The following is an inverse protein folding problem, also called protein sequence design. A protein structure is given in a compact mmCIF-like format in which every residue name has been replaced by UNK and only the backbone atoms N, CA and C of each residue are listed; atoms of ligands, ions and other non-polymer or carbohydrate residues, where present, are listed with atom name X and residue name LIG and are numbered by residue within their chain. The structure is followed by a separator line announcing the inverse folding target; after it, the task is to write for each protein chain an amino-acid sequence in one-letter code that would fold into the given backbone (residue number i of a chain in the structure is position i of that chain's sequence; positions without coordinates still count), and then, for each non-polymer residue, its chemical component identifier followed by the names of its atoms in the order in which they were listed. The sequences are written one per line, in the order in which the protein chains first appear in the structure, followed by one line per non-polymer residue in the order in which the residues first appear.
data_IF_700564636207
#
_entry.id   IF_700564636207
#
_cell.length_a   1.000
_cell.length_b   1.000
_cell.length_c   1.000
_cell.angle_alpha   90.00
_cell.angle_beta   90.00
_cell.angle_gamma   90.00
#
_symmetry.space_group_name_H-M   'P 1'
#
loop_
_entity.id
_entity.type
_entity.pdbx_description
1 polymer ?
#
# COMPACT_ATOMS: atom_id res chain seq x y z
N UNK A 1 13.76 21.17 7.12
CA UNK A 1 14.26 19.59 6.40
C UNK A 1 13.38 19.98 5.59
N UNK A 2 14.73 19.54 4.03
CA UNK A 2 14.03 19.65 2.90
C UNK A 2 13.31 18.62 2.19
N UNK A 3 12.35 18.54 1.74
CA UNK A 3 10.90 17.64 1.47
C UNK A 3 11.47 16.53 0.99
N UNK A 4 12.58 16.36 0.30
CA UNK A 4 13.24 15.06 -0.17
C UNK A 4 13.55 14.01 1.05
N UNK A 5 14.42 14.77 2.03
CA UNK A 5 14.98 13.97 3.54
C UNK A 5 13.98 13.38 4.40
N UNK A 6 12.73 13.94 4.45
CA UNK A 6 11.28 13.31 5.09
C UNK A 6 10.43 12.56 4.02
N UNK A 7 10.55 12.61 2.66
CA UNK A 7 10.73 11.49 1.84
C UNK A 7 11.29 10.23 2.31
N UNK A 8 12.30 10.47 1.78
CA UNK A 8 13.31 9.16 2.30
C UNK A 8 12.99 8.49 3.79
N UNK A 9 12.70 9.57 4.92
CA UNK A 9 12.82 9.10 5.72
C UNK A 9 10.89 8.09 6.54
N UNK A 10 10.25 9.06 6.01
CA UNK A 10 8.68 7.95 5.26
C UNK A 10 8.89 6.79 4.81
N UNK A 11 9.50 6.63 3.79
CA UNK A 11 10.00 5.47 2.48
C UNK A 11 10.07 4.30 3.18
N UNK A 12 11.78 4.77 4.18
CA UNK A 12 11.72 3.93 5.34
C UNK A 12 11.52 3.21 5.97
N UNK A 13 10.50 3.79 6.72
CA UNK A 13 9.50 3.41 7.43
C UNK A 13 8.26 2.99 7.05
N UNK A 14 7.63 2.77 6.11
CA UNK A 14 7.17 2.02 4.96
C UNK A 14 6.78 0.31 5.31
N UNK A 15 8.91 0.23 5.06
CA UNK A 15 8.94 -1.49 4.87
C UNK A 15 8.49 -2.27 6.23
N UNK A 16 8.27 -1.91 7.26
CA UNK A 16 8.14 -2.13 8.72
C UNK A 16 7.08 -2.52 8.77
N UNK A 17 5.96 -1.61 8.43
CA UNK A 17 4.48 -1.59 8.61
C UNK A 17 3.76 -2.77 8.37
N UNK A 18 2.85 -3.02 9.49
CA UNK A 18 1.74 -4.29 9.25
C UNK A 18 0.77 -3.57 8.61
N UNK A 19 0.07 -4.41 8.06
CA UNK A 19 -1.57 -4.39 7.26
C UNK A 19 -2.77 -3.02 8.33
N UNK A 20 -2.66 -3.36 9.28
CA UNK A 20 -3.26 -2.32 10.24
C UNK A 20 -2.68 -0.73 9.85
N UNK A 21 -1.24 -0.80 10.13
CA UNK A 21 -0.34 0.58 9.95
C UNK A 21 -0.71 0.98 9.08
N UNK A 22 -0.51 0.36 7.30
CA UNK A 22 -0.79 0.34 6.38
C UNK A 22 -2.18 1.14 6.31
N UNK A 23 -2.81 1.02 6.76
CA UNK A 23 -4.61 1.07 6.45
C UNK A 23 -4.09 2.28 7.12
N UNK A 24 -3.47 2.64 8.34
CA UNK A 24 -4.27 3.82 9.27
C UNK A 24 -3.00 4.97 8.80
N UNK A 25 -1.90 4.29 7.60
CA UNK A 25 -1.23 5.57 7.45
C UNK A 25 -1.76 5.99 5.73
N UNK A 26 -2.23 5.72 5.18
CA UNK A 26 -3.25 5.90 3.77
C UNK A 26 -4.63 6.49 4.27
N UNK A 27 -5.16 6.19 5.38
CA UNK A 27 -5.88 7.03 6.28
C UNK A 27 -5.48 8.14 6.79
N UNK A 28 -4.48 8.51 7.27
CA UNK A 28 -3.90 9.51 7.81
C UNK A 28 -3.68 10.45 6.23
N UNK A 29 -2.58 9.76 5.24
CA UNK A 29 -2.28 10.92 4.09
C UNK A 29 -4.10 11.40 3.34
N UNK A 30 -4.68 11.11 3.62
CA UNK A 30 -6.71 11.48 2.71
C UNK A 30 -6.58 12.10 3.80
N UNK A 31 -6.70 12.64 5.56
CA UNK A 31 -6.94 13.23 6.25
C UNK A 31 -6.17 14.85 5.76
N UNK A 32 -5.16 14.05 5.93
CA UNK A 32 -4.22 15.11 5.66
C UNK A 32 -4.57 16.29 3.98
N UNK A 33 -4.98 15.43 3.13
CA UNK A 33 -5.33 16.26 2.19
C UNK A 33 -6.60 17.32 1.68
N UNK A 34 -7.06 17.18 3.15
CA UNK A 34 -7.93 18.75 3.66
C UNK A 34 -7.54 19.44 3.85
N UNK A 35 -7.42 20.67 2.71
CA UNK A 35 -6.42 21.99 3.25
C UNK A 35 -6.69 22.80 4.27
N UNK A 36 -6.23 22.08 5.72
CA UNK A 36 -6.34 22.84 6.79
C UNK A 36 -4.95 22.57 7.43
N UNK A 37 -4.27 23.57 7.64
CA UNK A 37 -3.28 23.58 7.96
C UNK A 37 -3.07 23.58 9.65
N UNK A 38 -4.15 23.07 10.49
CA UNK A 38 -4.81 23.18 11.78
C UNK A 38 -4.25 21.26 11.61
N UNK A 39 -4.29 21.44 13.53
CA UNK A 39 -3.98 20.03 13.90
C UNK A 39 -4.90 18.57 13.33
N UNK A 40 -4.01 17.79 12.94
CA UNK A 40 -4.65 16.58 12.75
C UNK A 40 -5.50 15.93 13.57
N UNK A 41 -6.98 15.74 12.98
CA UNK A 41 -7.78 15.55 13.94
C UNK A 41 -7.96 14.20 14.00
N UNK A 42 -7.89 13.28 15.07
CA UNK A 42 -7.71 11.94 15.09
C UNK A 42 -9.49 11.22 15.00
N UNK A 43 -10.67 12.00 15.29
CA UNK A 43 -11.72 11.40 15.05
C UNK A 43 -11.41 11.13 13.80
N UNK A 44 -11.81 12.35 12.70
CA UNK A 44 -11.67 12.35 11.17
C UNK A 44 -10.82 11.50 10.56
N UNK A 45 -9.75 11.25 11.28
CA UNK A 45 -8.45 10.19 10.66
C UNK A 45 -9.27 8.65 10.83
N UNK A 46 -9.85 8.50 12.40
CA UNK A 46 -10.43 7.35 12.69
C UNK A 46 -11.12 6.71 11.62
N UNK A 47 -12.40 7.74 10.97
CA UNK A 47 -13.26 7.25 10.15
C UNK A 47 -13.32 7.49 9.02
N UNK A 48 -11.74 8.13 8.76
CA UNK A 48 -11.14 7.31 7.49
C UNK A 48 -10.63 6.15 7.51
N UNK A 49 -10.09 5.60 8.63
CA UNK A 49 -9.88 4.05 9.02
C UNK A 49 -10.78 3.06 8.85
N UNK A 50 -12.18 3.58 9.32
CA UNK A 50 -13.36 2.84 9.66
C UNK A 50 -13.82 2.44 7.83
N UNK A 51 -13.76 3.49 7.28
CA UNK A 51 -13.99 3.13 6.15
C UNK A 51 -13.01 2.57 4.96
N UNK A 52 -12.16 2.33 5.50
CA UNK A 52 -10.81 1.72 4.28
C UNK A 52 -10.91 0.42 4.77
N UNK A 53 -11.58 0.42 5.84
CA UNK A 53 -11.05 -1.01 7.19
C UNK A 53 -12.50 -1.95 6.68
N UNK A 54 -13.62 -1.01 6.81
CA UNK A 54 -14.43 -1.69 6.23
C UNK A 54 -15.09 -2.33 4.81
N UNK A 55 -13.83 -1.72 3.57
CA UNK A 55 -14.03 -2.53 2.39
C UNK A 55 -12.84 -3.56 2.55
N UNK A 56 -12.37 -3.79 3.08
CA UNK A 56 -11.18 -4.64 2.98
C UNK A 56 -11.61 -6.12 3.24
N UNK A 57 -11.97 -6.95 2.46
CA UNK A 57 -12.42 -8.45 2.40
C UNK A 57 -11.83 -9.33 3.67
N UNK A 58 -11.07 -9.04 4.69
CA UNK A 58 -10.23 -9.69 5.01
C UNK A 58 -10.57 -10.24 6.53
N UNK A 59 -10.11 -11.62 6.97
CA UNK A 59 -10.45 -11.69 8.45
C UNK A 59 -9.63 -10.94 9.26
N UNK A 60 -9.97 -10.30 10.17
CA UNK A 60 -9.71 -9.00 10.86
C UNK A 60 -8.64 -10.05 11.86
N UNK A 61 -7.22 -9.48 12.35
CA UNK A 61 -6.22 -10.42 12.75
C UNK A 61 -5.32 -9.50 14.08
N UNK A 62 -6.49 -8.18 14.16
CA UNK A 62 -5.78 -7.50 14.96
C UNK A 62 -7.28 -6.92 16.07
N UNK A 63 -7.38 -6.23 17.45
CA UNK A 63 -8.39 -5.57 17.70
C UNK A 63 -9.19 -4.66 16.92
N UNK A 64 -8.82 -3.52 15.92
CA UNK A 64 -9.13 -2.79 15.41
C UNK A 64 -10.25 -3.31 14.35
N UNK A 65 -9.49 -4.30 13.77
CA UNK A 65 -10.29 -5.14 12.48
C UNK A 65 -11.48 -5.79 13.66
N UNK A 66 -11.28 -6.55 14.65
CA UNK A 66 -12.07 -6.68 15.36
C UNK A 66 -13.85 -6.47 15.56
N UNK A 67 -12.95 -4.64 15.87
CA UNK A 67 -14.13 -3.76 16.03
C UNK A 67 -14.47 -3.05 14.85
N UNK A 68 -14.02 -3.06 13.81
CA UNK A 68 -14.77 -2.46 12.75
C UNK A 68 -15.60 -3.72 12.03
N UNK A 69 -15.02 -5.30 12.45
CA UNK A 69 -16.24 -6.36 11.84
C UNK A 69 -17.52 -6.64 12.33
N UNK A 70 -17.19 -5.79 14.01
CA UNK A 70 -18.50 -5.84 14.46
C UNK A 70 -19.41 -5.13 14.60
N UNK A 71 -18.87 -3.73 14.25
CA UNK A 71 -19.58 -2.77 13.78
C UNK A 71 -20.16 -2.80 12.57
N UNK A 72 -19.34 -3.47 11.14
CA UNK A 72 -19.58 -4.03 10.45
C UNK A 72 -21.20 -4.93 10.03
N UNK A 73 -20.95 -5.97 10.94
CA UNK A 73 -22.19 -6.86 11.30
C UNK A 73 -23.37 -6.07 11.97
N UNK A 74 -23.30 -4.97 12.52
CA UNK A 74 -24.31 -4.38 13.21
C UNK A 74 -25.10 -3.49 11.99
N UNK A 75 -24.20 -2.56 11.19
CA UNK A 75 -24.01 -1.74 10.14
C UNK A 75 -25.09 -2.67 9.41
N UNK A 76 -24.74 -4.02 8.19
CA UNK A 76 -25.16 -4.95 7.88
C UNK A 76 -26.72 -5.41 8.21
N UNK A 77 -26.90 -5.78 9.64
CA UNK A 77 -27.69 -5.98 10.39
C UNK A 77 -29.21 -5.14 10.83
N UNK A 78 -28.51 -3.58 10.42
CA UNK A 78 -29.46 -2.39 10.70
C UNK A 78 -29.56 -2.02 9.07
N UNK A 79 -29.16 -2.69 7.69
CA UNK A 79 -29.60 -2.40 6.14
C UNK A 79 -28.70 -1.79 5.91
N UNK A 80 -27.51 -1.20 6.33
CA UNK A 80 -26.58 -0.14 5.61
C UNK A 80 -25.25 -1.22 5.33
N UNK A 81 -24.69 -1.03 4.26
CA UNK A 81 -23.19 -1.57 3.63
C UNK A 81 -21.84 -0.97 3.74
N UNK A 82 -22.57 0.47 4.31
CA UNK A 82 -21.35 1.52 4.64
C UNK A 82 -21.00 2.06 5.87
N UNK A 83 -19.76 2.15 6.43
CA UNK A 83 -19.27 2.99 7.80
C UNK A 83 -20.27 4.44 7.99
N UNK A 84 -20.18 4.90 6.87
CA UNK A 84 -21.14 6.10 7.33
C UNK A 84 -22.61 5.88 7.51
N UNK A 85 -22.85 4.64 6.30
CA UNK A 85 -24.32 4.77 6.73
C UNK A 85 -25.23 4.08 8.15
N UNK A 86 -23.82 3.31 8.81
CA UNK A 86 -23.97 2.87 9.83
C UNK A 86 -24.10 3.85 11.04
N UNK A 87 -23.06 5.02 10.91
CA UNK A 87 -23.15 6.10 11.62
C UNK A 87 -24.21 6.95 11.82
N UNK A 88 -25.11 6.82 10.57
CA UNK A 88 -26.67 7.29 10.59
C UNK A 88 -27.82 6.44 11.23
N UNK A 89 -27.57 5.11 11.12
CA UNK A 89 -28.52 4.56 11.86
C UNK A 89 -28.25 3.81 13.26
N UNK A 90 -27.12 3.77 13.37
CA UNK A 90 -26.35 3.51 14.67
C UNK A 90 -25.87 4.29 15.49
N UNK A 91 -25.65 5.49 15.73
CA UNK A 91 -24.96 6.44 15.95
C UNK A 91 -24.20 6.30 17.21
N UNK A 92 -24.84 6.08 18.52
CA UNK A 92 -24.48 5.35 19.76
C UNK A 92 -23.47 4.23 19.57
N UNK A 93 -23.54 3.45 18.97
CA UNK A 93 -22.71 2.26 18.54
C UNK A 93 -21.38 2.42 17.44
N UNK A 94 -21.71 3.33 16.69
CA UNK A 94 -20.57 4.20 15.92
C UNK A 94 -19.38 4.86 16.76
N UNK A 95 -20.02 5.34 17.55
CA UNK A 95 -19.35 6.64 18.08
C UNK A 95 -18.82 5.94 19.58
N UNK A 96 -19.00 4.98 19.68
CA UNK A 96 -18.23 3.78 20.99
C UNK A 96 -17.42 3.14 20.01
N UNK A 97 -17.10 2.67 18.88
CA UNK A 97 -16.58 1.93 17.76
C UNK A 97 -15.40 3.17 17.59
N UNK A 98 -15.69 4.16 17.31
CA UNK A 98 -14.90 5.60 16.46
C UNK A 98 -13.97 5.57 18.21
N UNK A 99 -14.60 5.88 19.03
CA UNK A 99 -13.75 6.08 20.20
C UNK A 99 -12.53 4.88 20.73
N UNK A 100 -13.19 3.91 20.41
CA UNK A 100 -12.11 2.55 20.83
C UNK A 100 -10.90 2.46 19.68
N UNK A 101 -11.45 2.58 18.25
CA UNK A 101 -10.41 2.37 17.41
C UNK A 101 -9.71 4.00 17.80
N UNK A 102 -9.94 5.22 17.94
CA UNK A 102 -8.80 6.18 18.09
C UNK A 102 -8.22 5.83 19.06
N UNK A 103 -8.55 5.44 19.86
CA UNK A 103 -7.27 5.19 21.42
C UNK A 103 -6.48 4.33 20.41
N UNK A 104 -7.20 2.97 19.95
CA UNK A 104 -5.72 1.90 19.81
C UNK A 104 -4.77 2.45 18.45
N UNK A 105 -5.34 2.75 17.40
CA UNK A 105 -4.87 3.86 16.51
C UNK A 105 -3.49 4.75 17.06
N UNK A 106 -4.31 5.56 17.84
CA UNK A 106 -3.28 6.71 18.77
C UNK A 106 -2.05 6.06 19.57
N UNK A 107 -1.94 5.11 20.08
CA UNK A 107 -0.92 4.12 20.89
C UNK A 107 -0.56 3.11 20.70
N UNK A 108 -0.87 2.76 19.20
CA UNK A 108 0.00 1.71 18.20
C UNK A 108 0.39 1.61 16.58
N UNK A 109 -0.40 2.90 16.24
CA UNK A 109 -0.35 3.11 14.58
C UNK A 109 0.51 4.21 14.57
N UNK A 110 -0.05 5.46 15.55
CA UNK A 110 0.81 7.08 15.27
C UNK A 110 1.87 6.98 15.64
N UNK A 111 2.78 6.47 16.64
CA UNK A 111 4.14 6.82 16.69
C UNK A 111 5.02 5.51 15.35
N UNK A 112 4.48 4.99 14.62
CA UNK A 112 4.90 4.25 13.87
C UNK A 112 4.59 4.98 12.57
N UNK A 113 3.76 5.66 12.35
CA UNK A 113 3.46 6.41 11.22
C UNK A 113 4.06 7.81 11.13
N UNK A 114 4.49 8.39 12.46
CA UNK A 114 4.52 9.94 12.44
C UNK A 114 5.66 9.81 13.46
N UNK A 115 6.83 9.96 13.08
CA UNK A 115 7.96 10.05 13.66
C UNK A 115 7.97 11.73 14.88
N UNK A 116 8.71 11.40 15.85
CA UNK A 116 8.38 12.99 17.19
C UNK A 116 8.63 14.05 16.64
N UNK A 117 10.08 13.70 15.65
CA UNK A 117 10.15 14.96 14.91
C UNK A 117 9.47 15.83 14.16
N UNK A 118 7.96 15.36 13.79
CA UNK A 118 6.94 15.88 12.99
C UNK A 118 5.92 16.30 13.42
N UNK A 119 5.73 15.90 14.57
CA UNK A 119 4.40 15.59 15.38
C UNK A 119 4.60 15.86 17.07
N UNK A 120 3.86 16.70 18.04
CA UNK A 120 3.86 15.96 18.99
C UNK A 120 3.20 15.20 19.75
N UNK A 121 4.23 14.02 19.82
CA UNK A 121 3.60 12.84 20.35
C UNK A 121 4.24 12.37 21.88
N UNK A 122 4.73 13.73 22.37
CA UNK A 122 5.09 13.33 23.87
C UNK A 122 4.17 12.62 25.19
N UNK A 123 3.27 12.93 24.68
CA UNK A 123 2.16 12.24 25.57
C UNK A 123 1.79 11.03 25.07
N UNK A 124 1.75 10.48 23.66
CA UNK A 124 1.31 8.98 23.22
C UNK A 124 2.52 8.09 23.80
N UNK A 125 1.19 7.51 24.45
CA UNK A 125 2.42 5.89 25.27
C UNK A 125 0.93 4.77 25.34
N UNK A 126 2.05 3.50 25.72
CA UNK A 126 0.96 2.06 25.93
C UNK A 126 0.06 2.05 26.44
N UNK A 127 -0.45 3.17 27.40
CA UNK A 127 -1.12 2.87 28.25
C UNK A 127 -2.09 4.20 28.31
N UNK A 128 -1.76 4.66 26.82
CA UNK A 128 -2.87 5.96 27.12
C UNK A 128 -4.83 5.79 26.93
N UNK A 129 -5.50 6.40 27.14
CA UNK A 129 -6.40 6.33 28.05
C UNK A 129 -7.65 6.90 26.82
N UNK A 130 -9.02 6.67 26.91
CA UNK A 130 -9.79 7.81 26.59
C UNK A 130 -9.63 9.56 26.75
N UNK A 131 -9.91 8.99 28.41
CA UNK A 131 -9.66 10.78 29.30
C UNK A 131 -8.81 11.61 28.78
N UNK A 132 -7.44 10.77 28.52
CA UNK A 132 -6.26 11.85 28.06
C UNK A 132 -6.11 11.85 26.59
N UNK A 133 -7.00 11.23 25.71
CA UNK A 133 -7.26 11.76 24.50
C UNK A 133 -8.54 12.74 24.51
N UNK A 134 -9.59 12.49 25.17
CA UNK A 134 -10.85 13.82 25.30
C UNK A 134 -9.52 14.95 25.62
N UNK A 135 -9.01 14.78 26.63
CA UNK A 135 -8.42 16.07 27.19
C UNK A 135 -7.16 16.98 26.25
N UNK A 136 -7.06 16.13 25.18
CA UNK A 136 -5.97 16.75 24.02
C UNK A 136 -7.00 17.52 22.83
N UNK A 137 -8.23 17.09 23.36
CA UNK A 137 -9.64 17.03 22.04
C UNK A 137 -9.51 16.82 20.79
N UNK A 138 -8.72 15.40 21.31
CA UNK A 138 -8.41 14.41 20.12
C UNK A 138 -7.64 15.19 19.05
N UNK A 139 -6.72 15.69 19.17
CA UNK A 139 -5.87 16.39 18.00
C UNK A 139 -4.56 16.31 18.11
N UNK A 140 -3.66 16.21 17.61
CA UNK A 140 -2.21 15.82 16.86
C UNK A 140 -1.83 17.08 16.43
N UNK A 141 -0.85 18.24 17.00
CA UNK A 141 -0.20 19.23 16.35
C UNK A 141 0.55 18.64 15.48
N UNK A 142 0.66 19.14 14.48
CA UNK A 142 1.91 18.70 13.48
C UNK A 142 3.29 19.86 12.91
N UNK A 143 3.90 19.56 13.12
CA UNK A 143 4.60 20.38 12.33
C UNK A 143 4.46 20.80 10.80
N UNK A 144 3.98 22.19 10.78
CA UNK A 144 3.92 22.94 9.45
C UNK A 144 4.49 22.48 8.29
N UNK A 145 5.83 22.26 8.37
CA UNK A 145 6.78 21.82 7.37
C UNK A 145 6.71 20.59 7.06
N UNK A 146 6.54 19.98 7.81
CA UNK A 146 6.01 18.19 8.26
C UNK A 146 4.51 17.96 7.28
N UNK A 147 3.51 18.83 7.71
CA UNK A 147 2.54 18.33 6.71
C UNK A 147 2.31 18.77 5.64
N UNK A 148 3.01 20.03 4.67
CA UNK A 148 3.07 20.32 3.63
C UNK A 148 3.48 19.63 3.23
N UNK A 149 5.28 18.87 2.96
CA UNK A 149 5.87 18.09 3.03
C UNK A 149 5.12 16.73 2.87
N UNK A 150 4.21 16.18 4.01
CA UNK A 150 3.63 15.07 3.62
C UNK A 150 2.40 15.05 1.98
N UNK A 151 1.47 16.29 2.06
CA UNK A 151 0.58 16.46 1.40
C UNK A 151 1.15 16.08 0.15
N UNK A 152 2.66 16.09 -0.21
CA UNK A 152 3.57 16.82 -1.53
C UNK A 152 4.13 15.28 -1.93
N UNK A 153 4.31 14.44 -1.11
CA UNK A 153 4.31 13.29 -1.33
C UNK A 153 3.22 12.47 -0.88
N UNK A 154 2.14 12.83 -0.87
CA UNK A 154 0.73 11.93 -0.45
C UNK A 154 0.97 10.92 -1.76
N UNK A 155 0.97 11.66 -3.18
CA UNK A 155 0.67 10.85 -4.37
C UNK A 155 1.62 9.84 -4.67
N UNK A 156 2.65 9.24 -4.12
CA UNK A 156 3.83 8.45 -4.47
C UNK A 156 3.54 7.78 -3.42
N UNK A 157 3.30 7.94 -1.67
CA UNK A 157 2.85 7.39 -0.71
C UNK A 157 1.50 6.00 -0.68
N UNK A 158 0.70 7.18 -0.60
CA UNK A 158 -0.52 6.59 -0.39
C UNK A 158 -0.67 5.35 -1.30
N UNK A 159 -0.38 4.90 -2.64
CA UNK A 159 -0.19 3.79 -3.36
C UNK A 159 0.45 2.62 -2.48
N UNK A 160 1.38 2.78 -1.97
CA UNK A 160 1.99 2.25 -1.14
C UNK A 160 1.37 1.43 -0.04
N UNK A 161 0.70 2.64 0.51
CA UNK A 161 0.03 1.79 2.08
C UNK A 161 -1.24 1.34 2.19
N UNK A 162 -2.22 1.59 0.38
CA UNK A 162 -3.18 0.74 0.81
C UNK A 162 -3.03 -0.34 0.54
N UNK A 163 -4.16 -1.68 1.24
CA UNK A 163 -4.09 -2.99 1.65
C UNK A 163 -4.02 -3.19 0.50
N UNK A 164 -3.55 -4.41 -0.62
CA UNK A 164 -4.01 -5.08 -1.96
C UNK A 164 -5.39 -5.58 -1.75
N UNK A 165 -6.13 -4.51 -2.18
CA UNK A 165 -7.97 -5.23 -2.10
C UNK A 165 -8.30 -6.31 -2.81
N UNK A 166 -7.36 -6.81 -3.90
CA UNK A 166 -8.32 -8.22 -3.92
C UNK A 166 -6.61 -8.89 -4.20
N UNK A 167 -6.81 -10.37 -4.24
CA UNK A 167 -5.62 -10.94 -5.07
C UNK A 167 -5.94 -11.04 -6.33
N UNK A 168 -4.48 -11.06 -7.30
CA UNK A 168 -4.44 -10.86 -8.63
C UNK A 168 -5.50 -11.40 -9.26
N UNK A 169 -6.34 -10.63 -10.35
CA UNK A 169 -7.43 -11.27 -11.40
C UNK A 169 -6.54 -11.91 -11.84
N UNK A 170 -6.15 -13.35 -11.93
CA UNK A 170 -5.67 -14.27 -12.58
C UNK A 170 -6.65 -15.12 -13.64
N UNK A 171 -6.87 -14.87 -14.63
CA UNK A 171 -7.79 -16.06 -15.58
C UNK A 171 -7.68 -17.29 -15.38
N UNK A 172 -8.45 -17.89 -15.46
CA UNK A 172 -7.74 -19.46 -15.36
C UNK A 172 -7.43 -19.77 -16.61
N UNK A 173 -6.61 -20.64 -16.30
CA UNK A 173 -5.42 -21.31 -17.15
C UNK A 173 -4.56 -20.19 -17.56
N UNK A 174 -4.20 -18.81 -17.06
CA UNK A 174 -3.49 -17.49 -17.67
C UNK A 174 -1.82 -17.76 -16.72
N UNK A 175 -2.45 -18.51 -15.64
CA UNK A 175 -0.89 -18.65 -14.29
C UNK A 175 -0.13 -20.14 -15.46
N UNK A 176 -0.69 -21.13 -16.01
CA UNK A 176 -0.08 -22.12 -16.64
C UNK A 176 1.11 -21.39 -18.02
N UNK A 177 -0.33 -21.06 -18.52
CA UNK A 177 0.37 -20.37 -20.21
C UNK A 177 1.58 -19.07 -19.64
N UNK A 178 1.25 -18.27 -18.44
CA UNK A 178 3.11 -17.61 -18.17
C UNK A 178 4.23 -18.48 -17.63
N UNK A 179 3.60 -19.26 -16.65
CA UNK A 179 5.09 -20.65 -16.59
C UNK A 179 5.43 -20.75 -17.76
N UNK A 180 4.94 -21.18 -18.39
CA UNK A 180 5.37 -21.73 -19.91
C UNK A 180 6.13 -20.89 -20.99
N UNK A 181 5.40 -19.26 -21.08
CA UNK A 181 6.21 -18.45 -21.51
C UNK A 181 7.22 -17.97 -20.75
N UNK A 182 8.08 -17.91 -19.51
CA UNK A 182 8.61 -17.35 -18.77
C UNK A 182 9.51 -19.35 -18.79
N UNK A 183 9.81 -20.36 -19.46
CA UNK A 183 10.02 -21.61 -19.43
C UNK A 183 10.63 -22.36 -18.15
N UNK A 184 9.17 -22.08 -17.36
CA UNK A 184 9.48 -22.37 -16.44
C UNK A 184 10.44 -22.22 -14.97
N UNK A 185 10.62 -20.77 -15.60
CA UNK A 185 11.41 -20.56 -14.73
C UNK A 185 11.20 -19.04 -13.95
N UNK A 186 11.78 -18.86 -12.54
CA UNK A 186 11.28 -17.67 -11.55
C UNK A 186 11.90 -16.78 -12.15
N UNK A 187 10.89 -15.49 -12.42
CA UNK A 187 11.44 -14.38 -13.01
C UNK A 187 12.67 -13.35 -12.14
N UNK A 188 12.45 -13.72 -10.93
CA UNK A 188 13.01 -12.84 -10.41
C UNK A 188 14.79 -13.30 -9.62
N UNK A 189 15.04 -14.89 -9.89
CA UNK A 189 15.89 -15.65 -9.36
C UNK A 189 16.55 -16.94 -10.47
N UNK A 190 15.73 -17.02 -11.70
CA UNK A 190 16.10 -17.67 -12.69
C UNK A 190 15.83 -19.75 -12.10
N UNK A 191 15.10 -20.06 -10.91
CA UNK A 191 15.02 -21.13 -10.21
C UNK A 191 14.18 -21.81 -10.80
N UNK A 192 14.16 -23.00 -10.84
CA UNK A 192 12.70 -23.77 -11.33
C UNK A 192 11.64 -23.61 -10.44
N UNK A 193 10.50 -23.70 -11.40
CA UNK A 193 8.89 -23.41 -10.84
C UNK A 193 8.29 -24.69 -10.90
N UNK A 194 7.76 -25.18 -10.06
CA UNK A 194 6.85 -26.29 -9.91
C UNK A 194 5.53 -25.95 -9.80
N UNK A 195 4.68 -26.43 -9.92
CA UNK A 195 3.40 -26.66 -10.01
C UNK A 195 2.97 -25.62 -8.66
N UNK A 196 2.02 -25.14 -8.45
CA UNK A 196 1.24 -23.95 -7.48
C UNK A 196 2.61 -23.02 -6.72
N UNK A 197 2.73 -22.61 -7.83
CA UNK A 197 4.41 -21.53 -7.60
C UNK A 197 2.86 -19.81 -8.25
N UNK A 198 3.40 -19.19 -6.76
CA UNK A 198 2.91 -17.76 -7.29
C UNK A 198 2.35 -17.03 -8.33
N UNK A 199 1.57 -16.43 -8.98
CA UNK A 199 1.31 -15.68 -9.78
C UNK A 199 0.96 -14.28 -9.65
N UNK A 200 2.19 -13.27 -9.28
CA UNK A 200 2.12 -11.86 -8.67
C UNK A 200 2.00 -11.03 -9.94
N UNK A 201 1.49 -9.85 -9.78
CA UNK A 201 1.22 -8.68 -10.45
C UNK A 201 2.64 -8.02 -10.12
N UNK A 202 3.60 -7.75 -11.57
CA UNK A 202 4.64 -7.23 -11.83
C UNK A 202 4.54 -5.92 -11.11
N UNK A 203 3.66 -5.26 -11.05
CA UNK A 203 3.69 -3.61 -10.76
C UNK A 203 2.92 -3.62 -9.05
N UNK A 204 3.58 -3.47 -7.99
CA UNK A 204 2.15 -3.62 -7.03
C UNK A 204 1.01 -2.74 -7.20
N UNK A 205 -0.46 -3.33 -7.35
CA UNK A 205 -1.37 -3.00 -7.75
C UNK A 205 -1.66 -1.81 -7.61
N UNK A 206 -1.48 -1.36 -6.04
CA UNK A 206 -1.11 -0.16 -5.14
C UNK A 206 -1.36 1.12 -6.47
N UNK A 207 -0.11 1.02 -7.41
CA UNK A 207 -0.05 2.09 -8.19
C UNK A 207 -0.67 2.72 -9.80
N UNK A 208 -1.45 1.30 -10.16
CA UNK A 208 -1.94 1.13 -11.15
C UNK A 208 -3.15 0.20 -11.30
N UNK A 209 -4.19 0.31 -11.62
CA UNK A 209 -5.23 -0.74 -12.36
C UNK A 209 -5.41 -1.72 -13.25
N UNK A 210 -3.60 -2.59 -13.67
CA UNK A 210 -3.41 -2.62 -14.71
C UNK A 210 -3.90 -4.71 -14.81
N UNK A 211 -5.09 -4.77 -14.64
CA UNK A 211 -5.36 -6.57 -14.43
C UNK A 211 -5.10 -6.89 -15.91
N UNK A 212 -4.05 -6.71 -16.10
CA UNK A 212 -3.98 -7.28 -17.72
C UNK A 212 -2.83 -8.56 -17.19
N UNK A 213 -2.95 -9.81 -17.88
CA UNK A 213 -1.91 -10.78 -17.99
C UNK A 213 -0.33 -10.17 -18.24
N UNK A 214 -0.02 -9.28 -18.95
CA UNK A 214 1.20 -9.02 -19.18
C UNK A 214 1.61 -8.20 -17.84
N UNK A 215 0.32 -7.70 -16.88
CA UNK A 215 1.00 -7.41 -15.61
C UNK A 215 1.22 -8.34 -14.43
N UNK A 216 1.47 -9.40 -14.98
CA UNK A 216 1.92 -10.53 -13.95
C UNK A 216 2.76 -11.34 -14.16
N UNK A 217 3.38 -12.16 -13.63
CA UNK A 217 4.76 -12.25 -13.49
C UNK A 217 4.86 -14.14 -12.71
N UNK A 218 5.21 -15.19 -13.45
CA UNK A 218 5.59 -16.63 -12.23
C UNK A 218 6.84 -15.94 -11.32
N UNK A 219 6.71 -16.54 -10.42
CA UNK A 219 7.72 -16.52 -9.30
C UNK A 219 7.98 -17.47 -8.01
N UNK A 220 9.03 -17.90 -7.66
CA UNK A 220 9.31 -18.87 -6.71
C UNK A 220 8.74 -18.10 -5.23
N UNK A 221 7.96 -19.01 -4.48
CA UNK A 221 7.11 -18.16 -2.98
C UNK A 221 8.61 -17.34 -2.56
N UNK A 222 10.00 -18.03 -2.37
CA UNK A 222 10.94 -17.13 -1.82
C UNK A 222 10.75 -15.59 -2.38
N UNK A 223 11.27 -15.69 -3.24
CA UNK A 223 11.37 -13.99 -4.58
C UNK A 223 9.22 -13.51 -4.27
N UNK A 224 8.61 -14.35 -3.91
CA UNK A 224 7.23 -13.62 -3.77
C UNK A 224 7.11 -13.16 -2.55
N UNK A 225 7.83 -13.53 -1.47
CA UNK A 225 7.86 -13.07 -0.15
C UNK A 225 8.46 -12.08 0.01
N UNK A 226 9.93 -12.03 -0.38
CA UNK A 226 10.88 -10.73 -0.45
C UNK A 226 10.73 -9.71 -1.42
N UNK A 227 9.81 -10.14 -2.31
CA UNK A 227 9.45 -8.60 -3.50
C UNK A 227 8.54 -7.57 -2.21
N UNK A 228 8.07 -8.14 -1.20
CA UNK A 228 6.99 -7.19 -1.02
C UNK A 228 5.85 -6.27 -1.75
N UNK A 229 6.17 -4.71 -1.32
CA UNK A 229 6.14 -3.59 -2.19
C UNK A 229 7.19 -3.17 -2.98
N UNK A 230 8.04 -3.70 -2.90
CA UNK A 230 9.28 -2.97 -3.58
C UNK A 230 8.49 -2.83 -5.25
N UNK A 231 9.05 -2.25 -5.81
CA UNK A 231 9.46 -1.94 -7.40
C UNK A 231 10.21 -2.90 -8.11
N UNK A 232 10.38 -3.61 -9.57
CA UNK A 232 11.19 -4.40 -10.07
C UNK A 232 12.04 -3.75 -10.41
N UNK A 233 13.65 -4.41 -9.77
CA UNK A 233 14.49 -3.94 -10.71
C UNK A 233 14.93 -3.46 -12.48
N UNK A 234 16.10 -2.81 -12.73
CA UNK A 234 15.85 -2.67 -14.23
C UNK A 234 16.06 -4.25 -14.77
N UNK A 235 16.97 -5.07 -14.38
CA UNK A 235 17.58 -6.73 -14.52
C UNK A 235 15.33 -7.18 -14.38
N UNK A 236 15.22 -7.08 -13.58
CA UNK A 236 13.71 -7.71 -13.22
C UNK A 236 12.80 -7.70 -14.58
N UNK A 237 12.54 -6.14 -14.94
CA UNK A 237 11.87 -5.62 -15.69
C UNK A 237 12.33 -6.31 -17.28
N UNK A 238 13.77 -6.17 -17.36
CA UNK A 238 14.35 -6.76 -18.69
C UNK A 238 13.66 -8.07 -19.14
N UNK A 239 13.83 -9.35 -17.78
CA UNK A 239 13.34 -10.23 -18.05
C UNK A 239 12.11 -10.59 -18.31
N UNK A 240 11.06 -9.81 -17.86
CA UNK A 240 9.96 -9.43 -18.06
C UNK A 240 9.58 -9.00 -19.68
N UNK A 241 10.39 -7.98 -20.27
CA UNK A 241 9.99 -7.32 -21.56
C UNK A 241 10.14 -8.54 -22.30
N UNK A 242 11.77 -9.24 -22.37
CA UNK A 242 11.86 -10.41 -23.13
C UNK A 242 11.04 -11.57 -23.18
N UNK A 243 9.82 -11.70 -22.35
CA UNK A 243 9.71 -12.88 -22.81
C UNK A 243 8.55 -13.27 -23.72
N UNK A 244 8.21 -14.25 -24.48
CA UNK A 244 7.26 -14.14 -25.62
C UNK A 244 5.76 -14.17 -24.78
N UNK A 245 5.15 -13.46 -25.71
CA UNK A 245 3.29 -13.80 -25.81
C UNK A 245 3.10 -14.73 -25.50
N UNK A 246 1.89 -15.67 -24.27
CA UNK A 246 1.69 -16.62 -23.97
C UNK A 246 0.85 -16.77 -25.47
N UNK A 247 0.64 -17.87 -25.77
CA UNK A 247 -0.18 -18.32 -26.83
C UNK A 247 -1.26 -18.64 -26.10
N UNK A 248 -2.44 -18.27 -26.73
CA UNK A 248 -3.85 -18.58 -26.72
C UNK A 248 -4.17 -17.63 -25.26
N UNK A 249 -4.08 -16.52 -25.05
CA UNK A 249 -4.60 -15.76 -24.22
C UNK A 249 -6.12 -15.36 -24.26
N UNK A 250 -6.77 -15.36 -22.95
CA UNK A 250 -8.37 -15.03 -23.07
C UNK A 250 -8.49 -13.74 -23.33
N UNK A 251 -7.58 -12.83 -23.30
CA UNK A 251 -7.19 -10.96 -23.32
C UNK A 251 -5.94 -10.45 -23.91
N UNK A 252 -6.32 -9.80 -24.83
CA UNK A 252 -5.05 -8.76 -24.63
C UNK A 252 -3.63 -8.69 -24.17
N UNK A 253 -2.92 -8.89 -24.48
CA UNK A 253 -1.58 -8.56 -23.80
C UNK A 253 -1.25 -7.96 -23.28
N UNK A 254 -1.88 -6.68 -23.75
CA UNK A 254 -1.49 -5.36 -23.39
C UNK A 254 0.14 -4.93 -22.68
N UNK A 255 0.78 -5.22 -23.19
CA UNK A 255 2.30 -5.25 -22.65
C UNK A 255 2.73 -3.82 -22.89
N UNK A 256 2.43 -3.20 -23.71
CA UNK A 256 2.66 -1.15 -24.20
C UNK A 256 2.31 -0.09 -22.52
N UNK A 257 0.74 -0.71 -22.27
CA UNK A 257 0.38 -0.15 -21.05
C UNK A 257 0.78 -0.59 -20.24
N UNK A 258 1.45 -1.34 -20.04
CA UNK A 258 2.11 -2.19 -18.34
C UNK A 258 3.45 -1.67 -18.45
N UNK A 259 4.22 -1.59 -20.27
CA UNK A 259 5.62 -0.94 -20.27
C UNK A 259 5.22 0.46 -19.42
N UNK A 260 4.83 1.26 -20.19
CA UNK A 260 4.19 2.70 -19.81
C UNK A 260 4.05 3.10 -18.73
N UNK A 261 2.95 2.38 -17.67
CA UNK A 261 2.55 2.06 -16.51
C UNK A 261 3.87 1.96 -15.59
N UNK A 262 4.80 1.48 -15.87
CA UNK A 262 6.43 0.99 -15.25
C UNK A 262 7.38 1.86 -15.12
N UNK A 263 7.19 2.76 -16.59
CA UNK A 263 8.20 3.99 -16.89
C UNK A 263 7.65 5.27 -15.79
N UNK A 264 6.01 5.43 -15.72
CA UNK A 264 5.55 6.36 -15.45
C UNK A 264 6.10 6.31 -13.76
N UNK A 265 5.69 5.07 -12.85
CA UNK A 265 6.14 4.65 -11.45
C UNK A 265 7.57 4.69 -11.43
N UNK A 266 8.41 4.34 -12.25
CA UNK A 266 10.03 4.56 -11.82
C UNK A 266 10.67 6.04 -12.15
N UNK A 267 10.00 6.53 -13.08
CA UNK A 267 10.31 7.71 -13.70
C UNK A 267 10.03 8.80 -11.60
N UNK A 268 9.33 8.33 -11.43
CA UNK A 268 9.03 9.47 -10.17
C UNK A 268 9.48 8.55 -8.58
N UNK A 269 10.89 7.89 -9.23
CA UNK A 269 11.50 7.72 -7.67
C UNK A 269 12.33 8.25 -7.50
N UNK A 270 12.44 8.64 -5.98
CA UNK A 270 13.98 9.25 -6.02
C UNK A 270 15.30 8.28 -6.01
N UNK A 271 16.56 8.81 -6.22
CA UNK A 271 17.45 8.01 -5.79
C UNK A 271 17.78 7.17 -4.51
N UNK A 272 18.39 5.84 -4.35
CA UNK A 272 18.11 5.23 -2.91
C UNK A 272 17.12 4.20 -2.68
N UNK A 273 15.63 4.40 -3.44
CA UNK A 273 14.69 3.61 -3.10
C UNK A 273 14.97 2.14 -3.38
N UNK A 274 14.95 1.10 -2.60
CA UNK A 274 14.89 0.09 -3.06
C UNK A 274 14.28 -1.07 -3.92
N UNK A 275 15.09 -1.08 -5.20
CA UNK A 275 14.11 -2.20 -6.35
C UNK A 275 14.18 -3.65 -6.11
N UNK A 276 13.41 -4.29 -6.19
CA UNK A 276 13.42 -5.67 -6.28
C UNK A 276 14.45 -6.61 -7.04
N UNK A 277 15.57 -6.86 -7.09
CA UNK A 277 16.09 -7.88 -8.02
C UNK A 277 16.30 -9.28 -7.31
N UNK A 278 15.23 -9.75 -6.92
CA UNK A 278 15.00 -11.61 -6.74
C UNK A 278 15.01 -11.41 -5.38
N UNK A 279 15.33 -12.76 -5.03
CA UNK A 279 15.42 -13.53 -3.53
C UNK A 279 16.60 -13.07 -2.80
N UNK A 280 15.63 -12.21 -1.93
CA UNK A 280 16.08 -11.39 -0.59
C UNK A 280 17.38 -10.46 -1.28
N UNK A 281 17.40 -10.13 -2.61
CA UNK A 281 17.78 -9.29 -3.18
C UNK A 281 17.57 -7.74 -3.41
N UNK A 282 18.27 -6.70 -3.47
CA UNK A 282 17.53 -5.28 -4.00
C UNK A 282 18.58 -4.65 -4.53
N UNK A 283 18.53 -4.01 -5.55
CA UNK A 283 18.76 -2.73 -6.19
C UNK A 283 18.78 -1.61 -5.49
N UNK A 284 19.75 -0.35 -5.49
CA UNK A 284 19.17 0.79 -5.16
C UNK A 284 18.81 1.78 -6.48
N UNK A 285 17.44 2.45 -6.67
CA UNK A 285 17.50 3.53 -7.59
C UNK A 285 18.94 4.31 -7.62
N UNK A 286 18.69 4.93 -8.53
CA UNK A 286 19.97 6.18 -8.80
C UNK A 286 18.92 7.51 -9.32
N UNK A 287 18.33 7.56 -9.66
CA UNK A 287 16.95 8.16 -10.00
C UNK A 287 16.73 8.80 -11.30
N UNK A 288 17.83 7.83 -12.01
CA UNK A 288 17.52 7.98 -13.47
C UNK A 288 17.21 6.64 -14.05
N UNK A 289 16.61 5.75 -13.35
CA UNK A 289 16.18 4.29 -13.72
C UNK A 289 14.47 4.90 -15.02
N UNK A 290 13.96 5.66 -14.92
CA UNK A 290 12.99 6.09 -15.80
C UNK A 290 13.53 6.43 -17.09
N UNK A 291 14.66 7.59 -17.52
CA UNK A 291 15.38 7.13 -18.48
C UNK A 291 15.87 5.72 -18.94
N UNK A 292 16.38 5.22 -18.47
CA UNK A 292 17.31 4.03 -18.17
C UNK A 292 16.27 2.90 -18.57
N UNK A 293 14.86 2.98 -18.27
CA UNK A 293 13.48 2.07 -18.75
C UNK A 293 13.10 2.60 -19.43
N UNK A 294 13.08 3.71 -20.36
CA UNK A 294 12.37 4.13 -21.44
C UNK A 294 13.62 3.57 -22.49
N UNK A 295 14.72 4.22 -22.69
CA UNK A 295 15.92 3.26 -23.60
C UNK A 295 15.49 1.82 -23.84
N UNK A 296 15.35 0.92 -22.47
CA UNK A 296 15.15 -0.26 -22.31
C UNK A 296 13.92 -0.97 -23.35
N UNK A 297 12.79 -0.37 -22.90
CA UNK A 297 11.57 -0.51 -23.78
C UNK A 297 11.35 -0.05 -25.10
N UNK A 298 12.30 0.73 -25.42
CA UNK A 298 11.73 1.64 -26.92
C UNK A 298 11.94 -0.11 -27.93
N UNK A 299 10.96 0.51 -28.58
CA UNK A 299 10.90 -0.83 -29.78
C UNK A 299 12.44 -1.01 -30.93
N UNK A 300 12.57 -2.01 -30.97
CA UNK A 300 13.76 -1.97 -31.82
C UNK A 300 14.00 -2.20 -32.80
#
# INVERSE_FOLDING_TARGET
MEGTALAELLLAGLGGLDEQQRVAGAALLDTLLVPDDGPLDLDGWTDRVLELLWRARGRPTDPVGEEVAALAAAGRAAGSLTAHGTAALLPARYAAARRRTALALTARSLPALLPQALADLTWVHRRLTQAELDARSRRVELDPAAARALREVTGVVRPLLQPDPRPPFVPEGAAALLREAQRRTCLGCGAPLRAGHDVVPLLPRLRLPLDSVAGLVAVCAPCARSRGTALPSLRVVWAWHRRPEPPDLPEPWEQERVAGALVAVVAALPAGVPLWAGRSTSDRSTGSEGDRLRALLAPA
#
